data_IF_119633509596
#
_entry.id   IF_119633509596
#
_cell.length_a   1.000
_cell.length_b   1.000
_cell.length_c   1.000
_cell.angle_alpha   90.00
_cell.angle_beta   90.00
_cell.angle_gamma   90.00
#
_symmetry.space_group_name_H-M   'P 1'
#
loop_
_entity.id
_entity.type
_entity.pdbx_description
1 polymer ?
#
# COMPACT_ATOMS: atom_id res chain seq x y z
N UNK A 1 -15.31 -12.41 -37.56
CA UNK A 1 -14.79 -11.54 -38.04
C UNK A 1 -14.36 -10.23 -36.97
N UNK A 2 -12.63 -10.16 -36.96
CA UNK A 2 -12.13 -9.12 -36.28
C UNK A 2 -12.31 -9.19 -34.64
N UNK A 3 -11.40 -8.95 -33.88
CA UNK A 3 -9.28 -8.99 -34.23
C UNK A 3 -9.10 -8.98 -33.04
N UNK A 4 -7.93 -9.91 -33.21
CA UNK A 4 -6.78 -10.24 -32.17
C UNK A 4 -6.03 -8.62 -32.12
N UNK A 5 -5.90 -7.80 -30.76
CA UNK A 5 -4.79 -6.98 -31.26
C UNK A 5 -3.50 -7.59 -29.68
N UNK A 6 -2.62 -7.86 -30.60
CA UNK A 6 -1.21 -8.32 -29.85
C UNK A 6 -0.44 -6.79 -29.47
N UNK A 7 -0.45 -6.84 -28.11
CA UNK A 7 0.91 -5.47 -27.59
C UNK A 7 1.11 -6.28 -26.49
N UNK A 8 2.34 -6.82 -26.28
CA UNK A 8 3.57 -6.66 -25.93
C UNK A 8 4.42 -5.99 -26.41
N UNK A 9 4.96 -4.76 -26.03
CA UNK A 9 6.30 -5.34 -24.56
C UNK A 9 6.60 -3.82 -24.29
N UNK A 10 7.66 -3.97 -23.05
CA UNK A 10 8.68 -2.95 -22.74
C UNK A 10 8.62 -1.69 -22.28
N UNK A 11 8.71 -0.92 -21.19
CA UNK A 11 9.48 -0.29 -21.49
C UNK A 11 10.09 -0.35 -19.56
N UNK A 12 11.23 -1.41 -19.66
CA UNK A 12 12.07 -1.00 -18.60
C UNK A 12 13.56 -0.58 -19.47
N UNK A 13 13.89 0.39 -18.58
CA UNK A 13 15.78 1.11 -18.66
C UNK A 13 15.45 2.38 -19.36
N UNK A 14 15.65 3.25 -18.57
CA UNK A 14 17.24 4.48 -19.11
C UNK A 14 16.50 5.43 -18.45
N UNK A 15 17.76 6.05 -17.42
CA UNK A 15 18.41 7.40 -16.87
C UNK A 15 19.90 7.35 -16.61
N UNK A 16 20.79 6.99 -17.40
CA UNK A 16 22.28 7.16 -17.33
C UNK A 16 22.29 8.58 -17.92
N UNK A 17 23.10 9.50 -16.88
CA UNK A 17 24.00 10.55 -17.33
C UNK A 17 24.73 10.45 -16.44
N UNK A 18 26.14 10.57 -16.20
CA UNK A 18 27.23 11.12 -17.20
C UNK A 18 27.53 12.47 -17.28
N UNK A 19 28.28 12.89 -16.34
CA UNK A 19 28.83 14.39 -16.20
C UNK A 19 30.15 14.16 -15.89
N UNK A 20 31.29 14.07 -17.03
CA UNK A 20 32.48 14.00 -16.39
C UNK A 20 33.15 14.96 -17.02
N UNK A 21 34.52 15.31 -16.53
CA UNK A 21 35.67 16.37 -16.99
C UNK A 21 36.24 17.59 -16.03
N UNK A 22 36.80 18.30 -16.12
CA UNK A 22 38.11 17.88 -16.05
C UNK A 22 38.87 18.82 -14.78
N UNK A 23 39.50 18.18 -14.14
CA UNK A 23 40.84 19.11 -13.27
C UNK A 23 42.15 18.43 -13.14
N UNK A 24 43.05 19.03 -13.96
CA UNK A 24 44.37 19.66 -14.41
C UNK A 24 45.31 18.77 -12.92
N UNK A 25 46.32 17.89 -13.34
CA UNK A 25 47.39 17.41 -12.65
C UNK A 25 48.80 18.55 -13.18
N UNK A 26 48.98 19.05 -11.66
CA UNK A 26 50.36 19.66 -11.95
C UNK A 26 51.37 18.72 -10.63
N UNK A 27 52.48 18.18 -11.79
CA UNK A 27 53.79 17.73 -10.62
C UNK A 27 55.13 18.69 -9.81
N UNK A 28 55.12 17.75 -8.88
CA UNK A 28 56.23 18.02 -8.30
C UNK A 28 56.12 18.50 -6.78
N UNK A 29 56.64 17.54 -5.83
CA UNK A 29 57.72 17.85 -4.78
C UNK A 29 58.01 16.89 -4.15
N UNK A 30 59.12 16.11 -4.19
CA UNK A 30 59.11 14.62 -2.88
C UNK A 30 60.02 15.54 -1.95
N UNK A 31 59.40 15.31 -0.80
CA UNK A 31 60.28 16.09 0.53
C UNK A 31 59.75 14.33 1.81
N UNK A 32 60.16 14.61 2.68
CA UNK A 32 60.82 13.27 3.44
C UNK A 32 59.79 12.82 4.48
N UNK A 33 59.97 11.37 4.96
CA UNK A 33 58.93 10.82 6.05
C UNK A 33 59.03 10.93 7.40
N UNK A 34 57.90 10.77 8.21
CA UNK A 34 57.80 10.55 9.44
C UNK A 34 57.94 11.61 10.69
N UNK A 35 57.63 11.46 11.94
CA UNK A 35 56.48 10.33 12.10
C UNK A 35 55.51 10.48 12.64
N UNK A 36 54.37 9.10 13.46
CA UNK A 36 53.99 9.20 14.55
C UNK A 36 52.24 9.90 14.73
N UNK A 37 51.67 9.30 14.37
CA UNK A 37 49.99 8.95 14.89
C UNK A 37 49.89 9.95 15.99
N UNK A 38 48.32 10.70 15.26
CA UNK A 38 47.59 10.31 16.49
C UNK A 38 46.09 10.18 15.89
N UNK A 39 44.89 9.23 16.21
CA UNK A 39 44.19 8.66 15.56
C UNK A 39 42.82 9.77 15.71
N UNK A 40 42.34 10.11 14.74
CA UNK A 40 41.70 10.98 14.55
C UNK A 40 40.17 10.12 15.13
N UNK A 41 39.39 10.80 15.73
CA UNK A 41 38.00 9.64 16.19
C UNK A 41 37.26 9.77 15.03
N UNK A 42 37.11 8.76 14.60
CA UNK A 42 36.25 8.56 13.53
C UNK A 42 34.90 8.61 13.92
N UNK A 43 33.98 10.01 13.83
CA UNK A 43 32.54 10.03 14.22
C UNK A 43 32.04 8.72 13.90
N UNK A 44 31.35 7.92 14.75
CA UNK A 44 30.57 6.73 13.62
C UNK A 44 29.67 7.13 12.95
N UNK A 45 29.70 7.07 11.79
CA UNK A 45 28.76 7.03 10.37
C UNK A 45 27.60 6.26 11.03
N UNK A 46 26.30 6.96 10.79
CA UNK A 46 25.08 6.37 11.26
C UNK A 46 24.83 5.12 10.91
N UNK A 47 25.12 3.77 11.01
CA UNK A 47 25.11 2.18 10.49
C UNK A 47 23.79 2.37 9.87
N UNK A 48 23.56 1.69 9.06
CA UNK A 48 22.33 1.45 8.17
C UNK A 48 21.56 0.00 9.27
N UNK A 49 20.65 0.03 9.89
CA UNK A 49 20.15 -0.89 10.57
C UNK A 49 20.28 -1.88 9.80
N UNK A 50 20.69 -2.71 10.46
CA UNK A 50 20.90 -4.34 9.71
C UNK A 50 19.00 -4.83 9.11
N UNK A 51 19.25 -5.10 7.84
CA UNK A 51 17.80 -5.28 7.46
C UNK A 51 16.66 -6.47 8.33
N UNK A 52 17.27 -7.03 8.82
CA UNK A 52 16.39 -7.82 10.24
C UNK A 52 16.09 -7.24 10.71
N UNK A 53 16.74 -6.18 11.84
CA UNK A 53 16.30 -5.84 13.01
C UNK A 53 15.04 -4.09 12.28
N UNK A 54 14.76 -3.90 11.38
CA UNK A 54 13.52 -3.24 10.39
C UNK A 54 12.61 -4.12 10.61
N UNK A 55 12.56 -5.33 10.26
CA UNK A 55 11.63 -6.49 10.21
C UNK A 55 11.08 -6.62 11.50
N UNK A 56 12.29 -6.81 12.78
CA UNK A 56 11.77 -7.41 13.95
C UNK A 56 10.72 -6.35 14.58
N UNK A 57 11.34 -4.60 14.30
CA UNK A 57 10.56 -3.33 15.03
C UNK A 57 9.10 -3.25 14.35
N UNK A 58 8.85 -3.40 13.33
CA UNK A 58 7.84 -3.52 12.60
C UNK A 58 6.71 -5.05 12.94
N UNK A 59 7.26 -5.84 13.31
CA UNK A 59 6.83 -6.73 13.67
C UNK A 59 6.12 -7.06 15.10
N UNK A 60 7.68 -6.43 16.10
CA UNK A 60 6.70 -5.43 17.31
C UNK A 60 5.96 -4.91 17.22
N UNK A 61 5.89 -3.28 16.51
CA UNK A 61 4.92 -2.53 16.66
C UNK A 61 3.62 -3.27 16.11
N UNK A 62 3.73 -4.04 15.22
CA UNK A 62 2.20 -4.33 14.69
C UNK A 62 1.54 -5.22 15.76
N UNK A 63 2.40 -6.53 16.40
CA UNK A 63 2.04 -7.16 17.60
C UNK A 63 1.28 -5.98 19.17
N UNK A 64 2.32 -5.44 19.61
CA UNK A 64 2.12 -4.12 20.30
C UNK A 64 0.45 -3.25 20.01
N UNK A 65 0.29 -2.89 18.69
CA UNK A 65 -0.84 -2.43 17.98
C UNK A 65 -2.03 -3.36 18.04
N UNK A 66 -2.37 -4.56 17.80
CA UNK A 66 -2.61 -5.86 17.79
C UNK A 66 -3.10 -5.81 19.56
N UNK A 67 -2.11 -6.16 20.38
CA UNK A 67 -2.53 -6.30 21.77
C UNK A 67 -3.62 -4.94 22.50
N UNK A 68 -3.06 -4.17 21.87
CA UNK A 68 -3.81 -2.62 22.27
C UNK A 68 -5.58 -2.67 21.64
N UNK A 69 -5.36 -3.10 20.37
CA UNK A 69 -7.02 -3.30 19.61
C UNK A 69 -7.79 -4.56 20.09
N UNK A 70 -7.04 -5.08 21.02
CA UNK A 70 -7.81 -6.35 20.87
C UNK A 70 -9.06 -6.31 21.96
N UNK A 71 -9.06 -5.40 23.00
CA UNK A 71 -10.16 -5.52 24.26
C UNK A 71 -11.45 -4.23 23.26
N UNK A 72 -11.24 -3.86 22.15
CA UNK A 72 -12.05 -3.20 21.27
C UNK A 72 -12.96 -3.90 20.70
N UNK A 73 -12.28 -5.02 19.74
CA UNK A 73 -13.00 -5.63 18.79
C UNK A 73 -13.64 -7.11 19.96
N UNK A 74 -13.24 -7.54 21.22
CA UNK A 74 -14.17 -8.42 21.68
C UNK A 74 -15.34 -7.62 22.47
N UNK A 75 -15.19 -6.39 23.00
CA UNK A 75 -16.29 -5.30 23.01
C UNK A 75 -17.62 -4.96 21.97
N UNK A 76 -17.30 -4.97 20.60
CA UNK A 76 -17.79 -4.32 20.06
C UNK A 76 -18.84 -6.19 19.14
N UNK A 77 -18.19 -7.31 19.63
CA UNK A 77 -18.75 -8.33 19.84
C UNK A 77 -19.46 -8.59 20.41
N UNK A 78 -19.17 -8.74 22.03
CA UNK A 78 -20.62 -8.15 22.78
C UNK A 78 -21.35 -7.44 22.58
N UNK A 79 -20.81 -6.67 22.33
CA UNK A 79 -22.07 -5.40 21.59
C UNK A 79 -22.93 -5.72 20.32
N UNK A 80 -22.78 -6.63 19.81
CA UNK A 80 -23.25 -7.39 18.57
C UNK A 80 -24.04 -8.20 18.73
N UNK A 81 -23.62 -8.95 19.54
CA UNK A 81 -23.99 -10.01 20.47
C UNK A 81 -25.89 -9.48 21.29
N UNK A 82 -25.04 -8.59 22.23
CA UNK A 82 -26.33 -8.30 22.96
C UNK A 82 -27.86 -7.60 21.62
N UNK A 83 -27.26 -7.14 20.75
CA UNK A 83 -27.93 -6.33 19.41
C UNK A 83 -28.90 -7.40 19.00
N UNK A 84 -28.27 -8.76 18.69
CA UNK A 84 -29.04 -9.71 18.23
C UNK A 84 -30.07 -10.56 19.33
N UNK A 85 -29.47 -10.60 20.58
CA UNK A 85 -30.24 -11.07 21.55
C UNK A 85 -31.51 -10.33 22.02
N UNK A 86 -31.24 -9.15 21.77
CA UNK A 86 -32.57 -8.04 21.43
C UNK A 86 -33.31 -7.67 20.80
N UNK A 87 -33.01 -8.38 19.52
CA UNK A 87 -34.10 -8.54 18.59
C UNK A 87 -33.86 -6.97 17.70
N UNK A 88 -33.07 -6.20 18.14
CA UNK A 88 -32.78 -4.81 17.29
C UNK A 88 -32.14 -4.92 16.20
N UNK A 89 -30.79 -6.20 16.05
CA UNK A 89 -30.69 -6.87 14.64
C UNK A 89 -31.96 -7.61 13.78
N UNK A 90 -32.80 -6.71 13.05
CA UNK A 90 -34.00 -7.43 12.50
C UNK A 90 -33.66 -6.80 11.30
N UNK A 91 -32.85 -7.06 10.39
CA UNK A 91 -32.17 -6.90 8.65
C UNK A 91 -31.72 -5.43 8.42
N UNK A 92 -31.04 -5.87 7.04
CA UNK A 92 -31.14 -5.26 5.52
C UNK A 92 -31.14 -6.44 5.07
N UNK A 93 -32.51 -6.31 4.03
CA UNK A 93 -32.88 -7.54 3.38
C UNK A 93 -31.83 -8.79 2.57
N UNK A 94 -32.64 -9.95 2.82
CA UNK A 94 -32.03 -11.14 2.03
C UNK A 94 -33.03 -12.05 2.92
N UNK A 95 -33.26 -13.32 2.63
CA UNK A 95 -33.95 -14.73 2.99
C UNK A 95 -32.86 -15.60 2.95
N UNK A 96 -32.39 -16.22 4.31
CA UNK A 96 -32.06 -17.37 3.85
C UNK A 96 -32.36 -18.50 3.48
N UNK A 97 -31.34 -18.82 2.23
CA UNK A 97 -31.74 -20.37 2.07
C UNK A 97 -30.26 -21.18 2.54
N UNK A 98 -30.80 -21.99 3.33
CA UNK A 98 -30.21 -23.41 3.60
C UNK A 98 -28.15 -23.84 3.57
N UNK A 99 -27.77 -24.05 4.28
CA UNK A 99 -26.91 -25.09 4.20
C UNK A 99 -25.43 -25.17 3.17
N UNK A 100 -24.47 -24.83 3.11
CA UNK A 100 -23.53 -25.44 1.95
C UNK A 100 -22.17 -24.47 2.79
N UNK A 101 -21.29 -25.61 2.88
CA UNK A 101 -20.21 -25.47 3.44
C UNK A 101 -19.19 -23.96 3.01
N UNK A 102 -18.67 -23.46 3.67
CA UNK A 102 -18.03 -22.18 3.35
C UNK A 102 -16.42 -22.36 2.05
N UNK A 103 -17.24 -22.10 0.79
CA UNK A 103 -16.30 -22.10 -0.09
C UNK A 103 -15.57 -20.47 -0.11
N UNK A 104 -14.18 -21.36 0.94
CA UNK A 104 -13.10 -19.93 0.41
C UNK A 104 -12.30 -19.84 -1.02
N UNK A 105 -13.15 -18.96 -1.31
CA UNK A 105 -12.86 -18.50 -2.69
C UNK A 105 -13.37 -16.82 -3.27
N UNK A 106 -14.24 -17.01 -2.59
CA UNK A 106 -15.13 -15.30 -2.91
C UNK A 106 -15.07 -13.91 -2.05
N UNK A 107 -14.25 -14.20 -1.19
CA UNK A 107 -14.09 -12.93 -0.31
C UNK A 107 -13.60 -11.81 -0.85
N UNK A 108 -12.76 -12.27 -1.73
CA UNK A 108 -11.82 -11.29 -2.94
C UNK A 108 -12.59 -9.81 -3.69
N UNK A 109 -13.64 -10.01 -3.93
CA UNK A 109 -14.28 -9.00 -5.10
C UNK A 109 -15.14 -8.05 -4.28
N UNK A 110 -15.83 -8.43 -3.16
CA UNK A 110 -16.77 -7.67 -2.62
C UNK A 110 -15.65 -6.38 -1.89
N UNK A 111 -14.92 -7.09 -1.08
CA UNK A 111 -13.98 -6.47 -0.19
C UNK A 111 -13.22 -5.41 -0.89
N UNK A 112 -13.10 -5.58 -1.99
CA UNK A 112 -12.07 -4.72 -2.38
C UNK A 112 -12.38 -3.79 -2.68
N UNK A 113 -13.87 -4.27 -3.87
CA UNK A 113 -14.68 -3.28 -4.33
C UNK A 113 -15.09 -1.96 -2.94
N UNK A 114 -15.60 -2.88 -1.94
CA UNK A 114 -15.84 -1.50 -0.21
C UNK A 114 -14.62 -0.83 -0.04
N UNK A 115 -13.57 -1.58 0.20
CA UNK A 115 -12.65 -0.69 0.63
C UNK A 115 -12.01 0.03 -0.39
N UNK A 116 -12.02 -0.05 -1.73
CA UNK A 116 -12.24 1.24 -2.70
C UNK A 116 -12.78 2.37 -2.62
N UNK A 117 -14.16 1.85 -2.35
CA UNK A 117 -14.97 2.79 -2.26
C UNK A 117 -15.23 3.57 -0.94
N UNK A 118 -14.95 2.93 0.20
CA UNK A 118 -14.45 4.06 1.12
C UNK A 118 -13.41 4.77 0.95
N UNK A 119 -12.18 4.39 0.24
CA UNK A 119 -11.57 5.37 0.57
C UNK A 119 -11.82 6.85 -0.48
N UNK A 120 -12.71 6.28 -1.68
CA UNK A 120 -13.16 7.42 -2.31
C UNK A 120 -14.26 7.98 -1.68
N UNK A 121 -14.79 7.50 -1.08
CA UNK A 121 -15.73 8.41 0.23
C UNK A 121 -15.56 9.49 1.29
N UNK A 122 -14.13 9.20 1.43
CA UNK A 122 -12.98 10.11 2.25
C UNK A 122 -12.80 11.03 1.62
N UNK A 123 -11.84 10.64 0.44
CA UNK A 123 -11.13 11.43 -0.35
C UNK A 123 -11.56 11.72 -1.87
N UNK A 124 -12.57 12.52 -2.35
CA UNK A 124 -13.03 12.69 -3.38
C UNK A 124 -11.87 13.33 -4.55
N UNK A 125 -11.99 12.91 -5.57
CA UNK A 125 -10.88 13.10 -6.76
C UNK A 125 -9.60 12.29 -6.47
N UNK A 126 -9.80 11.55 -5.52
CA UNK A 126 -8.28 10.59 -5.18
C UNK A 126 -8.09 9.30 -6.72
N UNK A 127 -6.97 9.41 -6.77
CA UNK A 127 -6.67 8.72 -8.26
C UNK A 127 -6.40 6.85 -7.92
N UNK A 128 -6.28 6.54 -8.95
CA UNK A 128 -6.52 5.06 -8.60
C UNK A 128 -5.04 4.50 -7.94
N UNK A 129 -4.03 5.00 -8.50
CA UNK A 129 -2.07 5.08 -7.75
C UNK A 129 -2.22 5.42 -6.10
N UNK A 130 -3.48 6.30 -5.80
CA UNK A 130 -3.23 6.92 -4.82
C UNK A 130 -3.96 5.67 -3.55
N UNK A 131 -5.08 5.41 -4.10
CA UNK A 131 -6.26 4.82 -3.46
C UNK A 131 -5.34 2.77 -3.51
N UNK A 132 -4.29 2.84 -4.30
CA UNK A 132 -3.75 1.28 -4.31
C UNK A 132 -2.69 1.64 -3.09
N UNK A 133 -2.21 2.79 -2.78
CA UNK A 133 -0.86 3.03 -1.69
C UNK A 133 -2.00 3.25 -0.49
N UNK A 134 -3.18 3.22 -0.27
CA UNK A 134 -3.79 4.07 0.66
C UNK A 134 -4.25 2.96 1.33
N UNK A 135 -4.66 2.03 0.35
CA UNK A 135 -5.80 0.67 0.89
C UNK A 135 -4.53 -0.62 0.73
N UNK A 136 -3.25 -0.58 0.50
CA UNK A 136 -2.46 -1.76 0.29
C UNK A 136 -3.04 -2.37 -0.67
N UNK A 137 -3.91 -2.40 -1.93
CA UNK A 137 -3.97 -2.99 -2.84
C UNK A 137 -3.42 -2.90 -4.37
N UNK A 138 -2.96 -4.10 -4.72
CA UNK A 138 -2.36 -3.78 -6.26
C UNK A 138 -3.06 -3.30 -7.11
N UNK A 139 -2.14 -2.08 -7.34
CA UNK A 139 -2.73 -1.03 -8.31
C UNK A 139 -3.45 -1.92 -9.26
N UNK A 140 -3.20 -2.94 -10.41
CA UNK A 140 -3.51 -4.05 -11.29
C UNK A 140 -5.32 -4.03 -11.30
N UNK A 141 -5.60 -4.33 -9.51
CA UNK A 141 -6.90 -4.93 -8.65
C UNK A 141 -7.46 -3.21 -8.63
N UNK A 142 -7.02 -2.52 -8.46
CA UNK A 142 -7.45 -1.29 -8.24
C UNK A 142 -7.95 -0.45 -9.49
N UNK A 143 -7.00 -0.71 -10.59
CA UNK A 143 -7.61 -0.35 -11.65
C UNK A 143 -8.97 -0.65 -12.78
N UNK A 144 -8.59 -1.73 -12.20
CA UNK A 144 -9.13 -2.62 -12.81
C UNK A 144 -10.79 -2.69 -12.56
N UNK A 145 -10.93 -2.43 -10.85
CA UNK A 145 -12.26 -2.13 -10.13
C UNK A 145 -12.16 -0.82 -10.54
N UNK A 146 -12.02 0.08 -10.43
CA UNK A 146 -12.33 1.66 -10.96
C UNK A 146 -13.04 1.69 -12.29
N UNK A 147 -12.36 1.45 -13.18
CA UNK A 147 -12.77 0.94 -14.77
C UNK A 147 -14.60 0.21 -14.53
N UNK A 148 -14.27 -0.65 -13.45
CA UNK A 148 -15.68 -1.13 -14.26
C UNK A 148 -16.26 -0.20 -13.42
N UNK A 149 -16.44 0.18 -12.00
CA UNK A 149 -17.29 1.12 -11.62
C UNK A 149 -17.72 2.64 -11.82
N UNK A 150 -16.77 2.71 -12.84
CA UNK A 150 -17.08 3.86 -14.05
C UNK A 150 -17.84 3.46 -14.92
N UNK A 151 -17.74 2.43 -15.16
CA UNK A 151 -18.87 1.35 -16.67
C UNK A 151 -19.83 1.40 -15.81
N UNK A 152 -20.34 1.29 -14.86
CA UNK A 152 -21.65 0.92 -14.58
C UNK A 152 -22.44 2.29 -13.61
N UNK A 153 -21.55 3.66 -13.37
CA UNK A 153 -21.75 4.72 -13.07
C UNK A 153 -22.02 4.78 -11.86
N UNK A 154 -21.65 4.08 -11.24
CA UNK A 154 -21.16 4.15 -9.32
C UNK A 154 -20.22 4.54 -9.26
N UNK A 155 -19.13 5.58 -10.01
CA UNK A 155 -17.88 6.64 -9.95
C UNK A 155 -17.87 7.57 -11.02
N UNK A 156 -17.45 8.31 -10.69
CA UNK A 156 -17.77 9.67 -11.57
C UNK A 156 -16.22 10.02 -12.30
N UNK A 157 -15.79 10.60 -12.76
CA UNK A 157 -14.39 11.06 -13.00
C UNK A 157 -14.43 12.77 -12.33
N UNK A 158 -13.48 13.21 -11.49
CA UNK A 158 -13.59 13.91 -10.96
C UNK A 158 -11.80 14.82 -11.06
N UNK A 159 -11.73 15.62 -11.62
CA UNK A 159 -10.29 16.00 -12.54
C UNK A 159 -9.37 14.94 -12.79
N UNK A 160 -8.16 14.88 -11.98
CA UNK A 160 -7.27 13.32 -12.62
C UNK A 160 -7.73 11.86 -11.79
N UNK A 161 -9.11 12.28 -11.01
CA UNK A 161 -9.29 10.95 -9.74
C UNK A 161 -10.88 10.56 -10.11
N UNK A 162 -11.27 10.19 -9.28
CA UNK A 162 -12.49 9.69 -9.25
C UNK A 162 -13.92 9.98 -7.70
N UNK A 163 -14.71 9.81 -8.34
CA UNK A 163 -15.70 10.58 -6.85
C UNK A 163 -17.34 9.41 -7.10
N UNK A 164 -17.62 9.32 -5.97
CA UNK A 164 -19.30 9.26 -5.77
C UNK A 164 -19.85 10.14 -6.52
N UNK A 165 -20.95 9.02 -7.67
CA UNK A 165 -22.05 10.39 -7.47
C UNK A 165 -22.90 10.87 -6.41
N UNK A 166 -22.78 12.15 -6.67
CA UNK A 166 -23.69 12.85 -5.94
C UNK A 166 -25.31 12.52 -6.56
#
# INVERSE_FOLDING_TARGET
>A
MRARRDWWHDDVNAVRGTGVAPHVTAPGAVGPPSPAAAPMTASPSPEDPAPGAVVDEVVQTVTARLAELQPYLDEAERLRAILAASGAAASPDGPARDAAPPASARRTQGANKSAILAVIAERPGVTAADIARTSGMKRTVVASTVSRLKRTGELVAEGRGVRLPG
#
